data_IF_163349919192
#
_entry.id   IF_163349919192
#
_cell.length_a   1.000
_cell.length_b   1.000
_cell.length_c   1.000
_cell.angle_alpha   90.00
_cell.angle_beta   90.00
_cell.angle_gamma   90.00
#
_symmetry.space_group_name_H-M   'P 1'
#
loop_
_entity.id
_entity.type
_entity.pdbx_description
1 polymer ?
#
# COMPACT_ATOMS: atom_id res chain seq x y z
N UNK A 1 -88.01 -42.13 -51.91
CA UNK A 1 -87.40 -42.15 -50.66
C UNK A 1 -85.75 -41.45 -50.67
N UNK A 2 -85.44 -40.82 -51.42
CA UNK A 2 -84.05 -40.44 -51.71
C UNK A 2 -83.67 -38.68 -51.47
N UNK A 3 -83.24 -38.66 -49.99
CA UNK A 3 -82.65 -37.15 -49.51
C UNK A 3 -81.98 -37.75 -48.52
N UNK A 4 -80.95 -38.69 -48.86
CA UNK A 4 -79.70 -38.70 -47.68
C UNK A 4 -77.96 -38.60 -48.39
N UNK A 5 -77.91 -38.99 -49.37
CA UNK A 5 -76.39 -39.17 -49.81
C UNK A 5 -76.10 -37.83 -50.00
N UNK A 6 -76.43 -36.69 -49.93
CA UNK A 6 -76.24 -35.16 -50.41
C UNK A 6 -75.60 -34.99 -49.17
N UNK A 7 -75.96 -34.87 -48.03
CA UNK A 7 -75.71 -34.21 -46.60
C UNK A 7 -74.37 -34.68 -45.95
N UNK A 8 -74.29 -36.20 -46.39
CA UNK A 8 -72.70 -37.04 -45.79
C UNK A 8 -71.64 -36.32 -46.93
N UNK A 9 -71.47 -35.99 -48.13
CA UNK A 9 -70.58 -35.57 -48.69
C UNK A 9 -70.23 -33.96 -48.24
N UNK A 10 -71.04 -33.08 -47.58
CA UNK A 10 -70.94 -31.53 -47.56
C UNK A 10 -70.35 -32.12 -45.57
N UNK A 11 -71.29 -32.72 -45.16
CA UNK A 11 -70.18 -32.90 -43.89
C UNK A 11 -68.82 -33.45 -43.95
N UNK A 12 -68.52 -34.11 -44.26
CA UNK A 12 -67.06 -34.87 -45.01
C UNK A 12 -66.57 -33.78 -45.27
N UNK A 13 -66.31 -32.68 -46.33
CA UNK A 13 -66.04 -31.86 -46.78
C UNK A 13 -65.67 -30.51 -45.48
N UNK A 14 -66.87 -30.95 -44.83
CA UNK A 14 -66.65 -29.66 -43.88
C UNK A 14 -65.86 -30.60 -42.72
N UNK A 15 -65.43 -31.44 -42.58
CA UNK A 15 -64.46 -32.23 -41.64
C UNK A 15 -63.17 -31.90 -42.09
N UNK A 16 -62.90 -32.00 -43.31
CA UNK A 16 -61.87 -32.01 -43.81
C UNK A 16 -60.98 -31.22 -43.82
N UNK A 17 -61.83 -29.77 -44.16
CA UNK A 17 -61.12 -28.30 -44.17
C UNK A 17 -61.20 -27.82 -42.76
N UNK A 18 -62.11 -28.70 -41.54
CA UNK A 18 -61.53 -28.53 -40.58
C UNK A 18 -60.49 -28.99 -39.61
N UNK A 19 -60.20 -30.09 -40.12
CA UNK A 19 -58.60 -30.76 -40.15
C UNK A 19 -57.99 -30.22 -40.78
N UNK A 20 -57.81 -29.81 -41.93
CA UNK A 20 -56.80 -29.32 -43.05
C UNK A 20 -56.54 -27.98 -42.19
N UNK A 21 -57.08 -27.24 -41.44
CA UNK A 21 -57.20 -25.88 -40.99
C UNK A 21 -56.49 -26.18 -39.53
N UNK A 22 -56.84 -27.01 -38.84
CA UNK A 22 -56.14 -27.60 -37.40
C UNK A 22 -54.99 -27.85 -37.42
N UNK A 23 -54.85 -28.43 -38.86
CA UNK A 23 -52.91 -29.06 -38.75
C UNK A 23 -52.17 -27.78 -39.18
N UNK A 24 -52.75 -26.34 -40.21
CA UNK A 24 -52.27 -25.34 -40.43
C UNK A 24 -51.85 -24.73 -39.07
N UNK A 25 -52.75 -24.33 -38.44
CA UNK A 25 -52.57 -23.83 -37.27
C UNK A 25 -51.67 -24.44 -36.47
N UNK A 26 -51.48 -25.81 -36.09
CA UNK A 26 -50.12 -26.36 -34.93
C UNK A 26 -49.23 -26.81 -35.88
N UNK A 27 -49.29 -25.91 -37.35
CA UNK A 27 -47.68 -26.66 -38.37
C UNK A 27 -47.41 -24.56 -38.12
N UNK A 28 -47.99 -23.82 -37.67
CA UNK A 28 -48.03 -22.20 -37.84
C UNK A 28 -47.42 -22.01 -36.08
N UNK A 29 -47.87 -22.54 -35.02
CA UNK A 29 -47.67 -22.63 -33.75
C UNK A 29 -45.85 -23.63 -33.69
N UNK A 30 -45.67 -24.62 -34.05
CA UNK A 30 -44.55 -25.22 -34.19
C UNK A 30 -43.28 -24.32 -34.72
N UNK A 31 -43.61 -23.82 -36.09
CA UNK A 31 -43.06 -22.75 -37.05
C UNK A 31 -42.24 -21.68 -36.27
N UNK A 32 -43.66 -21.07 -35.43
CA UNK A 32 -43.62 -19.65 -34.30
C UNK A 32 -42.31 -20.42 -33.16
N UNK A 33 -42.65 -21.29 -32.51
CA UNK A 33 -42.20 -21.91 -31.01
C UNK A 33 -40.86 -22.10 -31.61
N UNK A 34 -40.54 -22.79 -33.06
CA UNK A 34 -38.85 -22.96 -33.30
C UNK A 34 -38.66 -21.39 -33.98
N UNK A 35 -39.01 -20.88 -34.07
CA UNK A 35 -38.29 -19.37 -34.67
C UNK A 35 -37.77 -18.30 -33.35
N UNK A 36 -39.09 -18.59 -32.14
CA UNK A 36 -38.48 -18.02 -31.17
C UNK A 36 -37.20 -18.73 -30.52
N UNK A 37 -37.48 -20.37 -30.00
CA UNK A 37 -36.11 -21.29 -29.72
C UNK A 37 -35.17 -20.63 -30.86
N UNK A 38 -34.91 -20.21 -31.86
CA UNK A 38 -33.73 -19.95 -32.44
C UNK A 38 -33.18 -18.76 -32.16
N UNK A 39 -34.23 -17.68 -31.86
CA UNK A 39 -33.78 -16.43 -31.68
C UNK A 39 -33.32 -16.39 -29.96
N UNK A 40 -33.68 -17.03 -29.27
CA UNK A 40 -33.15 -17.36 -27.93
C UNK A 40 -31.83 -18.00 -27.80
N UNK A 41 -31.50 -19.05 -28.84
CA UNK A 41 -30.30 -19.60 -28.88
C UNK A 41 -29.21 -18.66 -29.18
N UNK A 42 -29.47 -18.02 -30.40
CA UNK A 42 -28.82 -16.38 -31.07
C UNK A 42 -28.04 -15.72 -29.95
N UNK A 43 -29.28 -15.24 -29.10
CA UNK A 43 -29.17 -14.58 -27.68
C UNK A 43 -28.30 -15.25 -26.62
N UNK A 44 -28.49 -16.23 -25.99
CA UNK A 44 -27.11 -16.81 -25.44
C UNK A 44 -25.86 -17.23 -25.75
N UNK A 45 -26.10 -16.97 -27.01
CA UNK A 45 -24.23 -17.66 -27.63
C UNK A 45 -23.88 -16.37 -27.56
N UNK A 46 -24.49 -15.43 -27.81
CA UNK A 46 -23.86 -13.62 -28.10
C UNK A 46 -23.89 -13.24 -26.55
N UNK A 47 -24.60 -13.62 -25.53
CA UNK A 47 -24.30 -13.68 -24.00
C UNK A 47 -22.59 -14.32 -23.36
N UNK A 48 -22.97 -15.50 -23.93
CA UNK A 48 -21.63 -16.19 -23.43
C UNK A 48 -20.36 -16.10 -24.37
N UNK A 49 -20.65 -15.06 -25.51
CA UNK A 49 -19.40 -14.91 -25.88
C UNK A 49 -18.70 -13.56 -25.57
N UNK A 50 -19.63 -12.80 -24.88
CA UNK A 50 -19.61 -11.40 -24.20
C UNK A 50 -18.76 -11.62 -22.70
N UNK A 51 -19.56 -12.81 -22.03
CA UNK A 51 -19.17 -13.23 -21.08
C UNK A 51 -17.18 -14.02 -21.12
N UNK A 52 -17.38 -14.53 -21.85
CA UNK A 52 -15.93 -15.12 -22.24
C UNK A 52 -14.73 -14.07 -22.73
N UNK A 53 -15.39 -13.50 -23.24
CA UNK A 53 -14.42 -12.22 -23.38
C UNK A 53 -13.68 -11.03 -21.82
N UNK A 54 -15.19 -11.18 -21.09
CA UNK A 54 -14.94 -10.42 -20.09
C UNK A 54 -14.37 -10.91 -19.14
N UNK A 55 -14.43 -12.19 -19.06
CA UNK A 55 -13.54 -13.47 -18.01
C UNK A 55 -11.72 -13.50 -18.65
N UNK A 56 -11.67 -13.40 -19.69
CA UNK A 56 -10.34 -13.42 -20.43
C UNK A 56 -9.65 -12.15 -20.16
N UNK A 57 -10.14 -10.78 -19.77
CA UNK A 57 -9.90 -9.52 -19.63
C UNK A 57 -9.64 -9.85 -18.23
N UNK A 58 -10.51 -10.04 -17.35
CA UNK A 58 -10.21 -10.21 -15.87
C UNK A 58 -9.15 -10.65 -15.45
N UNK A 59 -9.32 -12.05 -16.25
CA UNK A 59 -8.13 -12.88 -16.25
C UNK A 59 -6.50 -12.58 -16.25
N UNK A 60 -6.05 -11.46 -17.20
CA UNK A 60 -5.25 -10.63 -18.14
C UNK A 60 -4.65 -9.63 -16.70
N UNK A 61 -5.81 -9.26 -16.53
CA UNK A 61 -5.88 -7.72 -15.32
C UNK A 61 -5.40 -8.49 -14.26
N UNK A 62 -5.47 -9.71 -13.79
CA UNK A 62 -5.25 -10.07 -12.56
C UNK A 62 -4.18 -10.78 -12.49
N UNK A 63 -3.26 -10.78 -13.84
CA UNK A 63 -1.92 -11.33 -13.70
C UNK A 63 -1.44 -10.19 -13.91
N UNK A 64 -1.34 -8.99 -14.78
CA UNK A 64 -0.55 -7.70 -14.16
C UNK A 64 -0.87 -7.27 -13.13
N UNK A 65 -1.94 -7.27 -12.40
CA UNK A 65 -1.80 -7.33 -10.58
C UNK A 65 -0.91 -7.99 -10.21
N UNK A 66 -0.68 -9.33 -10.27
CA UNK A 66 -0.01 -9.94 -9.71
C UNK A 66 1.49 -9.77 -9.60
N UNK A 67 1.83 -9.67 -11.01
CA UNK A 67 3.20 -9.31 -11.62
C UNK A 67 3.34 -8.03 -10.50
N UNK A 68 2.93 -6.88 -10.84
CA UNK A 68 2.99 -5.66 -10.19
C UNK A 68 3.42 -5.33 -8.40
N UNK A 69 2.52 -7.26 -8.19
CA UNK A 69 2.68 -6.91 -6.64
C UNK A 69 4.18 -7.71 -6.76
N UNK A 70 4.88 -8.36 -6.82
CA UNK A 70 6.00 -9.53 -7.36
C UNK A 70 6.91 -8.41 -7.44
N UNK A 71 6.75 -7.93 -8.29
CA UNK A 71 8.30 -6.41 -8.70
C UNK A 71 8.01 -5.67 -7.32
N UNK A 72 7.07 -5.22 -6.70
CA UNK A 72 6.96 -4.46 -5.77
C UNK A 72 7.35 -5.11 -4.79
N UNK A 73 7.00 -6.53 -4.20
CA UNK A 73 7.35 -6.75 -3.07
C UNK A 73 9.07 -7.13 -3.13
N UNK A 74 9.39 -7.51 -4.42
CA UNK A 74 11.16 -7.58 -4.57
C UNK A 74 12.15 -6.41 -4.38
N UNK A 75 11.33 -5.43 -4.93
CA UNK A 75 11.78 -3.70 -4.55
C UNK A 75 12.02 -3.46 -3.68
N UNK A 76 10.89 -3.90 -2.27
CA UNK A 76 10.69 -3.32 -0.73
C UNK A 76 11.65 -4.29 0.08
N UNK A 77 11.88 -5.84 -0.64
CA UNK A 77 13.15 -6.67 -0.37
C UNK A 77 13.97 -5.96 -0.41
N UNK A 78 14.85 -5.45 -1.22
CA UNK A 78 15.87 -5.09 -1.65
C UNK A 78 16.50 -3.89 -0.61
N UNK A 79 15.29 -2.21 -0.65
CA UNK A 79 14.95 -1.32 0.26
C UNK A 79 15.29 -2.04 1.16
N UNK A 80 15.07 -2.61 1.49
CA UNK A 80 15.05 -3.35 3.19
C UNK A 80 16.65 -4.15 3.79
N UNK A 81 17.11 -4.50 2.48
CA UNK A 81 17.66 -5.07 2.88
C UNK A 81 19.29 -4.29 2.23
N UNK A 82 19.00 -3.23 1.59
CA UNK A 82 20.18 -2.16 1.85
C UNK A 82 20.02 -1.74 2.98
N UNK A 83 18.52 -1.23 3.51
CA UNK A 83 19.14 -0.34 4.82
C UNK A 83 19.43 -0.94 6.07
N UNK A 84 19.74 -2.33 6.05
CA UNK A 84 19.93 -3.16 7.47
C UNK A 84 21.51 -3.45 7.13
N UNK A 85 21.61 -3.25 5.81
CA UNK A 85 23.43 -3.03 5.76
C UNK A 85 23.59 -1.85 5.72
N UNK A 86 23.64 -0.90 5.75
CA UNK A 86 23.89 0.05 6.35
C UNK A 86 24.62 0.33 7.49
N UNK A 87 26.28 0.83 7.52
CA UNK A 87 27.04 0.89 9.04
C UNK A 87 26.28 1.65 10.14
N UNK A 88 25.99 2.23 9.53
CA UNK A 88 24.67 3.36 10.48
C UNK A 88 23.66 3.03 11.10
N UNK A 89 23.02 1.76 10.76
CA UNK A 89 21.39 1.08 10.97
C UNK A 89 21.87 -0.04 12.26
N UNK A 90 21.87 0.07 13.64
CA UNK A 90 21.76 -0.87 14.34
C UNK A 90 20.39 -1.93 14.54
N UNK A 91 19.23 -1.63 14.22
CA UNK A 91 17.95 -2.03 13.49
C UNK A 91 17.29 -1.65 12.84
N UNK A 92 16.50 -2.19 12.16
CA UNK A 92 15.43 -2.13 11.80
C UNK A 92 13.90 -2.88 11.92
N UNK A 93 12.53 -2.62 12.75
CA UNK A 93 12.19 -2.58 13.32
C UNK A 93 10.20 -2.11 12.13
N UNK A 94 9.78 -3.31 12.03
CA UNK A 94 8.57 -2.63 11.34
C UNK A 94 7.43 -2.83 12.39
N UNK A 95 6.67 -2.04 12.30
CA UNK A 95 5.38 -1.64 13.65
C UNK A 95 4.24 -1.47 12.84
N UNK A 96 3.14 -1.59 13.41
CA UNK A 96 2.09 -1.48 13.39
C UNK A 96 1.66 -0.22 12.46
N UNK A 97 2.45 0.64 13.07
CA UNK A 97 2.13 2.22 11.94
C UNK A 97 2.93 2.68 11.15
N UNK A 98 4.11 1.90 11.18
CA UNK A 98 4.99 2.41 10.59
C UNK A 98 6.29 1.60 10.63
N UNK A 99 7.55 2.52 10.68
CA UNK A 99 8.93 1.68 10.65
C UNK A 99 9.63 2.22 12.25
N UNK A 100 10.21 2.10 12.78
CA UNK A 100 11.34 2.33 13.87
C UNK A 100 12.64 1.59 12.94
N UNK A 101 13.53 2.71 13.38
CA UNK A 101 14.79 2.66 12.95
C UNK A 101 15.80 2.97 13.91
N UNK A 102 16.64 2.14 15.02
CA UNK A 102 17.67 2.22 15.40
C UNK A 102 19.00 2.49 14.87
N UNK A 103 19.54 3.80 15.25
CA UNK A 103 20.70 3.82 14.58
C UNK A 103 22.33 3.34 15.32
N UNK A 104 22.84 2.99 14.93
CA UNK A 104 24.37 3.07 15.77
C UNK A 104 24.94 4.61 15.97
N UNK A 105 25.64 4.72 17.12
CA UNK A 105 26.34 6.33 17.32
C UNK A 105 26.64 7.11 15.93
N UNK A 106 26.12 7.86 15.68
CA UNK A 106 26.43 8.80 14.44
C UNK A 106 27.57 9.66 14.51
N UNK A 107 27.63 10.50 13.69
CA UNK A 107 28.99 11.56 13.52
C UNK A 107 28.63 12.32 12.32
N UNK A 108 28.42 13.57 12.80
CA UNK A 108 28.55 14.80 12.56
C UNK A 108 29.47 15.68 11.89
N UNK A 109 29.73 16.17 10.66
CA UNK A 109 30.09 17.36 9.76
C UNK A 109 29.71 18.22 10.04
N UNK A 110 30.30 19.52 10.76
CA UNK A 110 29.72 21.07 10.27
C UNK A 110 31.26 21.60 9.57
N UNK A 111 31.11 22.03 8.68
CA UNK A 111 32.70 22.72 8.11
C UNK A 111 33.73 21.93 8.22
N UNK A 112 34.58 22.39 9.11
CA UNK A 112 36.10 21.74 9.48
C UNK A 112 35.69 20.92 10.77
N UNK A 113 34.81 20.53 11.54
CA UNK A 113 34.49 20.38 12.70
C UNK A 113 33.54 18.99 12.42
N UNK A 114 33.87 17.86 13.55
CA UNK A 114 33.25 16.49 13.36
C UNK A 114 32.95 16.57 14.69
N UNK A 115 32.05 16.19 14.84
CA UNK A 115 30.87 15.91 16.22
C UNK A 115 30.51 14.13 16.07
N UNK A 116 30.67 13.61 17.72
CA UNK A 116 30.07 12.48 17.67
C UNK A 116 28.24 12.70 17.99
N UNK A 117 27.75 12.15 17.23
CA UNK A 117 26.17 12.06 18.02
C UNK A 117 26.22 10.75 18.39
N UNK A 118 24.88 10.33 19.60
CA UNK A 118 24.95 9.57 20.00
C UNK A 118 23.71 8.33 19.28
N UNK A 119 23.14 7.18 19.64
CA UNK A 119 22.24 6.61 19.46
C UNK A 119 20.82 7.54 19.00
N UNK A 120 20.21 7.10 17.68
CA UNK A 120 18.58 8.06 17.58
C UNK A 120 17.73 6.56 17.14
N UNK A 121 16.61 7.26 17.53
CA UNK A 121 15.43 6.10 16.90
C UNK A 121 14.64 6.88 16.06
N UNK A 122 14.66 6.23 14.73
CA UNK A 122 14.10 7.40 13.84
C UNK A 122 12.38 6.55 13.67
N UNK A 123 11.08 6.94 13.92
CA UNK A 123 9.98 6.95 13.59
C UNK A 123 9.70 7.68 12.31
N UNK A 124 9.61 6.42 11.12
CA UNK A 124 8.74 6.91 9.88
C UNK A 124 7.07 5.86 9.63
N UNK A 125 5.61 7.18 10.13
CA UNK A 125 5.02 7.01 10.14
C UNK A 125 4.63 6.38 8.21
N UNK A 126 3.06 5.78 8.15
CA UNK A 126 2.82 5.18 7.21
C UNK A 126 2.12 6.83 6.55
N UNK A 127 1.60 7.52 7.53
CA UNK A 127 0.94 8.67 6.98
C UNK A 127 2.41 9.63 6.62
N UNK A 128 3.41 9.60 6.89
CA UNK A 128 4.93 10.58 6.32
C UNK A 128 4.99 11.43 7.58
N UNK A 129 5.17 10.96 8.58
CA UNK A 129 5.29 11.60 9.90
C UNK A 129 6.83 11.20 10.38
N UNK A 130 7.33 12.08 10.62
CA UNK A 130 8.71 11.43 11.12
C UNK A 130 9.65 11.81 12.43
N UNK A 131 9.43 11.11 13.06
CA UNK A 131 10.15 11.82 15.12
C UNK A 131 11.54 11.25 14.82
N UNK A 132 12.46 11.56 15.03
CA UNK A 132 13.70 11.27 15.91
C UNK A 132 14.21 11.29 17.19
N UNK A 133 13.84 10.48 17.77
CA UNK A 133 13.68 10.24 19.11
C UNK A 133 15.79 9.74 19.87
N UNK A 134 16.72 10.83 20.80
CA UNK A 134 17.78 10.42 21.28
C UNK A 134 17.99 9.05 22.57
N UNK A 135 18.69 8.19 22.40
CA UNK A 135 18.43 7.03 22.99
C UNK A 135 19.87 7.28 23.78
N UNK A 136 20.82 8.57 24.01
CA UNK A 136 21.76 8.85 24.79
C UNK A 136 21.55 9.47 25.64
N UNK A 137 21.90 10.74 25.38
CA UNK A 137 21.57 12.10 26.61
C UNK A 137 21.02 13.20 25.86
N UNK A 138 20.05 14.12 26.34
CA UNK A 138 19.70 14.98 25.52
C UNK A 138 20.69 16.48 25.72
N UNK A 139 20.46 17.33 24.66
CA UNK A 139 21.40 18.64 25.33
C UNK A 139 20.52 19.47 25.71
N UNK A 140 20.95 19.85 27.18
CA UNK A 140 20.44 21.20 27.56
C UNK A 140 21.05 22.35 27.29
N UNK A 141 20.38 23.61 26.97
CA UNK A 141 21.10 24.93 26.38
C UNK A 141 20.11 25.73 27.52
N UNK A 142 20.02 26.54 28.54
CA UNK A 142 19.05 27.55 29.45
C UNK A 142 18.36 26.04 30.05
N UNK A 143 17.13 26.51 29.75
CA UNK A 143 15.83 26.03 30.19
C UNK A 143 15.57 25.39 28.88
N UNK A 144 15.94 24.89 27.58
CA UNK A 144 15.82 24.24 26.74
C UNK A 144 16.29 22.60 26.42
N UNK A 145 15.57 21.89 26.13
CA UNK A 145 16.13 20.55 25.89
C UNK A 145 16.24 20.32 24.36
N UNK A 146 16.76 19.27 23.63
CA UNK A 146 16.88 19.00 22.39
C UNK A 146 17.62 17.83 22.67
N UNK A 147 17.10 16.88 21.63
CA UNK A 147 17.40 15.40 21.34
C UNK A 147 18.32 15.85 19.92
N UNK A 148 18.59 16.45 19.49
CA UNK A 148 19.82 17.03 18.61
C UNK A 148 19.67 18.76 17.81
N UNK A 149 20.35 19.16 17.80
CA UNK A 149 20.36 20.61 17.54
C UNK A 149 19.32 20.90 16.20
N UNK A 150 19.12 19.93 15.69
CA UNK A 150 17.93 20.24 14.33
C UNK A 150 17.13 19.50 14.53
N UNK A 151 16.62 19.09 15.85
CA UNK A 151 15.49 17.94 16.24
C UNK A 151 15.01 18.58 17.68
N UNK A 152 13.63 18.92 17.54
CA UNK A 152 13.32 19.44 18.97
C UNK A 152 11.51 18.83 18.99
N UNK A 153 11.95 18.17 20.38
CA UNK A 153 10.76 17.57 20.97
C UNK A 153 10.12 16.21 20.03
N UNK A 154 11.07 15.62 19.45
CA UNK A 154 11.22 14.54 18.87
C UNK A 154 10.73 14.97 16.98
N UNK A 155 10.58 16.20 16.55
CA UNK A 155 10.63 16.53 15.68
C UNK A 155 11.14 16.94 14.60
N UNK A 156 11.85 16.51 13.38
CA UNK A 156 13.49 16.96 12.32
C UNK A 156 12.79 18.21 12.34
N UNK A 157 13.49 19.60 12.29
CA UNK A 157 13.78 20.98 11.88
C UNK A 157 13.80 21.04 10.27
N UNK A 158 13.69 20.38 9.32
CA UNK A 158 13.64 19.87 7.94
C UNK A 158 13.48 21.19 7.38
N UNK A 159 13.63 21.62 6.21
CA UNK A 159 13.73 22.29 5.07
C UNK A 159 11.80 21.47 4.09
N UNK A 160 10.57 22.14 3.91
CA UNK A 160 9.90 21.86 3.33
C UNK A 160 9.97 20.96 2.47
N UNK A 161 10.86 20.95 0.88
CA UNK A 161 11.59 20.34 0.08
C UNK A 161 12.14 19.18 0.37
N UNK A 162 12.53 19.09 2.20
CA UNK A 162 13.46 17.83 2.13
C UNK A 162 11.87 16.69 2.93
N UNK A 163 11.27 17.36 3.40
CA UNK A 163 10.24 16.59 4.43
C UNK A 163 9.01 16.05 3.04
N UNK A 164 9.32 17.15 2.04
CA UNK A 164 8.38 16.34 0.57
C UNK A 164 9.06 15.14 0.02
N UNK A 165 10.37 15.15 0.35
CA UNK A 165 10.63 14.10 -0.51
C UNK A 165 10.94 12.56 0.33
N UNK A 166 11.09 13.19 1.55
CA UNK A 166 11.12 11.60 2.84
C UNK A 166 9.42 11.11 2.58
N UNK A 167 8.52 12.11 2.23
CA UNK A 167 7.06 11.58 2.30
C UNK A 167 6.57 11.06 1.31
N UNK A 168 7.20 11.65 0.21
CA UNK A 168 6.78 10.82 -1.17
C UNK A 168 7.82 9.47 -1.13
N UNK A 169 9.04 9.45 -0.16
CA UNK A 169 9.59 8.34 -0.48
C UNK A 169 8.92 7.03 0.40
N UNK A 170 8.25 7.65 1.08
CA UNK A 170 7.44 6.53 2.19
C UNK A 170 6.13 6.35 1.71
N UNK A 171 5.36 7.04 0.70
CA UNK A 171 4.17 6.81 -0.06
C UNK A 171 4.50 5.93 -1.20
N UNK A 172 5.79 5.66 -1.73
CA UNK A 172 6.21 5.27 -2.56
C UNK A 172 6.97 3.58 -2.13
N UNK A 173 6.71 3.57 -0.99
CA UNK A 173 7.49 2.57 -0.21
C UNK A 173 9.08 2.03 -0.56
N UNK A 174 9.60 3.21 -0.27
CA UNK A 174 10.81 3.03 -0.44
C UNK A 174 11.39 3.92 0.62
N UNK A 175 11.65 3.03 1.66
CA UNK A 175 11.52 3.33 3.54
C UNK A 175 13.60 3.63 3.56
N UNK A 176 14.00 2.74 2.86
CA UNK A 176 15.76 3.26 2.34
C UNK A 176 15.77 4.19 2.26
N UNK A 177 15.72 4.73 0.98
CA UNK A 177 15.32 5.93 0.62
C UNK A 177 15.32 7.22 1.81
N UNK A 178 14.04 7.19 2.35
CA UNK A 178 13.47 8.01 3.22
C UNK A 178 14.11 8.27 4.69
N UNK A 179 14.98 6.94 5.21
CA UNK A 179 15.78 7.32 6.26
C UNK A 179 17.15 7.53 5.75
N UNK A 180 17.34 7.15 4.57
CA UNK A 180 18.69 7.88 3.74
C UNK A 180 18.69 8.87 4.13
N UNK A 181 17.79 9.78 3.76
CA UNK A 181 17.34 11.50 3.66
C UNK A 181 17.35 12.22 5.10
N UNK A 182 16.43 11.29 5.81
CA UNK A 182 16.62 11.54 7.69
C UNK A 182 18.12 11.71 7.89
N UNK A 183 19.39 10.75 7.54
CA UNK A 183 20.17 10.06 8.33
C UNK A 183 21.29 11.33 7.95
N UNK A 184 21.26 11.70 6.27
CA UNK A 184 21.48 12.68 5.58
C UNK A 184 21.26 14.05 6.04
N UNK A 185 20.26 14.62 6.77
CA UNK A 185 19.87 15.46 7.40
C UNK A 185 20.79 15.65 8.80
N UNK A 186 20.38 14.78 9.46
CA UNK A 186 21.13 14.46 11.06
C UNK A 186 22.41 14.47 10.95
N UNK A 187 23.50 13.87 9.62
CA UNK A 187 24.94 13.79 10.03
C UNK A 187 25.30 14.98 9.08
N UNK A 188 24.20 15.62 7.77
CA UNK A 188 25.01 16.87 7.32
C UNK A 188 25.22 18.05 7.79
N UNK A 189 25.94 19.06 7.04
CA UNK A 189 26.54 20.05 7.51
C UNK A 189 25.31 21.59 6.88
N UNK A 190 24.43 21.52 6.64
CA UNK A 190 23.58 22.58 6.36
C UNK A 190 23.71 23.79 7.30
N UNK A 191 24.05 24.54 7.06
CA UNK A 191 23.77 25.53 7.87
C UNK A 191 22.78 26.19 8.67
N UNK A 192 22.83 26.03 10.01
CA UNK A 192 21.47 25.92 10.67
C UNK A 192 21.98 27.05 12.07
N UNK A 193 20.84 28.02 11.83
CA UNK A 193 21.49 29.61 12.42
C UNK A 193 20.98 28.92 13.80
N UNK A 194 20.82 27.74 14.95
CA UNK A 194 21.00 27.75 15.71
C UNK A 194 21.71 26.03 16.34
N UNK A 195 22.67 26.14 15.51
CA UNK A 195 23.22 24.65 15.57
C UNK A 195 24.25 24.69 16.64
N UNK A 196 23.82 24.12 18.22
CA UNK A 196 24.63 23.88 19.28
C UNK A 196 25.86 22.53 19.43
N UNK A 197 27.11 23.13 19.07
CA UNK A 197 28.51 22.24 19.09
C UNK A 197 27.96 21.48 20.27
N UNK A 198 27.86 19.88 20.11
CA UNK A 198 27.56 19.09 20.85
C UNK A 198 29.28 18.83 20.89
N UNK A 199 30.41 18.73 21.86
CA UNK A 199 31.44 18.80 22.50
C UNK A 199 31.70 17.15 22.36
N UNK A 200 31.07 16.65 23.13
CA UNK A 200 30.82 14.68 23.15
C UNK A 200 29.65 14.71 24.13
N UNK A 201 28.54 13.23 23.27
CA UNK A 201 28.19 12.50 23.86
C UNK A 201 28.31 11.66 24.95
N UNK A 202 28.51 12.33 26.44
CA UNK A 202 28.58 11.24 27.54
C UNK A 202 27.66 9.54 27.27
N UNK A 203 28.89 8.71 26.90
CA UNK A 203 28.11 7.46 27.00
C UNK A 203 27.18 7.00 28.22
N UNK A 204 25.79 6.26 27.57
CA UNK A 204 24.78 6.56 28.69
C UNK A 204 25.02 6.25 30.02
N UNK A 205 25.03 6.68 30.77
CA UNK A 205 24.96 7.02 32.36
C UNK A 205 23.31 7.36 32.64
N UNK A 206 22.81 6.91 32.97
CA UNK A 206 21.40 7.25 33.57
C UNK A 206 21.59 7.41 34.67
N UNK A 207 22.21 8.62 35.56
CA UNK A 207 21.72 8.80 36.79
C UNK A 207 20.40 8.64 37.25
N UNK A 208 19.69 7.94 37.69
CA UNK A 208 18.68 7.86 38.69
C UNK A 208 18.95 8.32 39.74
N UNK A 209 18.09 9.32 40.50
CA UNK A 209 18.21 9.43 41.99
C UNK A 209 17.32 7.91 42.93
N UNK A 210 18.03 7.44 43.72
CA UNK A 210 16.94 6.47 44.32
C UNK A 210 16.40 7.08 44.97
N UNK A 211 15.41 6.59 45.74
CA UNK A 211 14.08 7.44 46.73
C UNK A 211 15.43 7.72 48.11
N UNK A 212 16.27 7.62 48.41
CA UNK A 212 16.34 8.42 49.50
C UNK A 212 17.78 9.58 48.52
N UNK A 213 17.94 9.91 47.88
CA UNK A 213 18.36 10.91 46.90
C UNK A 213 20.21 10.81 46.53
N UNK A 214 20.41 9.58 46.25
CA UNK A 214 21.38 9.24 46.11
C UNK A 214 21.78 8.93 44.69
N UNK A 215 22.64 9.34 44.01
CA UNK A 215 23.22 9.37 42.33
C UNK A 215 23.75 8.25 41.96
N UNK A 216 22.58 7.27 41.34
CA UNK A 216 23.11 5.55 40.38
C UNK A 216 22.91 5.96 39.80
N UNK A 217 24.50 5.41 38.84
CA UNK A 217 24.78 5.22 37.70
C UNK A 217 24.68 3.74 37.46
N UNK A 218 23.53 3.76 36.34
CA UNK A 218 23.27 2.25 35.61
C UNK A 218 23.53 2.77 34.27
N UNK A 219 24.25 1.27 33.57
CA UNK A 219 24.54 1.02 32.67
C UNK A 219 23.58 1.03 31.57
N UNK A 220 22.94 1.59 30.20
CA UNK A 220 22.18 1.07 29.60
C UNK A 220 22.47 -0.23 28.63
N UNK A 221 21.93 -1.08 28.51
CA UNK A 221 22.20 -2.42 27.78
C UNK A 221 21.28 -2.15 26.37
#
# INVERSE_FOLDING_TARGET
MAKASGNHAEQRALYVEWCANRLQHVATDVEQQRAASAAALRTASTQLLHDVRAHRNAERHAEVLREQRRQRLESAERDFDALATLPTIARVQPTAYGWCVVTTPLRASDGSRRYELGKFELHCTRDGQVRVLNQTTRVRRGTVEWDHPRVRDGVPLMTPDRMVRIVRSIAARQIGTAVTEVLEFLTGGDAFDGFIPITQWSDGHRTEEDDHGKQVRRRIE
#
